data_IF_913483977897
#
_entry.id   IF_913483977897
#
_cell.length_a   1.000
_cell.length_b   1.000
_cell.length_c   1.000
_cell.angle_alpha   90.00
_cell.angle_beta   90.00
_cell.angle_gamma   90.00
#
_symmetry.space_group_name_H-M   'P 1'
#
loop_
_entity.id
_entity.type
_entity.pdbx_description
1 polymer ?
#
# COMPACT_ATOMS: atom_id res chain seq x y z
N UNK A 1 -0.64 19.88 7.13
CA UNK A 1 -2.04 19.66 7.10
C UNK A 1 -2.24 19.68 8.00
N UNK A 2 -3.53 20.50 8.51
CA UNK A 2 -4.47 20.42 9.61
C UNK A 2 -5.52 20.07 9.32
N UNK A 3 -6.57 19.47 8.48
CA UNK A 3 -7.12 18.69 7.40
C UNK A 3 -6.54 17.62 6.56
N UNK A 4 -6.22 16.64 7.23
CA UNK A 4 -5.30 15.74 5.97
C UNK A 4 -6.40 15.26 4.60
N UNK A 5 -7.91 15.27 4.66
CA UNK A 5 -8.81 15.17 4.04
C UNK A 5 -8.83 15.80 2.72
N UNK A 6 -8.79 17.10 3.65
CA UNK A 6 -9.78 18.29 2.82
C UNK A 6 -8.62 19.12 2.34
N UNK A 7 -7.22 19.39 2.31
CA UNK A 7 -5.78 19.83 2.37
C UNK A 7 -5.05 18.70 1.29
N UNK A 8 -5.43 17.90 1.36
CA UNK A 8 -4.46 16.54 0.29
C UNK A 8 -4.70 16.89 -1.01
N UNK A 9 -6.15 17.13 -1.51
CA UNK A 9 -6.45 17.76 -3.05
C UNK A 9 -4.97 18.12 -3.37
N UNK A 10 -5.31 19.24 -2.56
CA UNK A 10 -4.32 21.10 -3.26
C UNK A 10 -2.60 20.37 -3.12
N UNK A 11 -2.50 19.82 -2.07
CA UNK A 11 -0.88 18.89 -1.79
C UNK A 11 -0.68 17.98 -2.88
N UNK A 12 -1.55 17.60 -3.30
CA UNK A 12 -1.29 16.70 -4.75
C UNK A 12 -1.39 17.05 -5.90
N UNK A 13 -1.87 18.14 -5.93
CA UNK A 13 -2.12 18.93 -7.13
C UNK A 13 -0.79 19.84 -7.12
N UNK A 14 -0.83 20.07 -6.29
CA UNK A 14 0.96 21.30 -6.19
C UNK A 14 1.81 20.48 -6.29
N UNK A 15 2.17 19.06 -6.00
CA UNK A 15 3.50 17.87 -5.98
C UNK A 15 3.29 17.79 -7.59
N UNK A 16 2.48 17.87 -8.13
CA UNK A 16 2.29 17.16 -9.73
C UNK A 16 1.91 18.41 -10.79
N UNK A 17 1.00 19.20 -11.16
CA UNK A 17 1.13 19.99 -11.57
C UNK A 17 1.67 21.39 -11.51
N UNK A 18 2.07 21.54 -10.47
CA UNK A 18 2.47 22.73 -9.64
C UNK A 18 3.96 23.50 -10.21
N UNK A 19 4.98 24.48 -10.57
CA UNK A 19 5.46 24.93 -10.99
C UNK A 19 6.61 24.59 -10.26
N UNK A 20 7.60 24.05 -10.94
CA UNK A 20 9.25 23.95 -10.07
C UNK A 20 9.21 24.52 -8.26
N UNK A 21 8.97 25.67 -8.50
CA UNK A 21 9.28 26.50 -7.16
C UNK A 21 7.94 26.07 -5.99
N UNK A 22 6.35 25.60 -6.15
CA UNK A 22 5.72 25.45 -5.88
C UNK A 22 5.48 24.35 -5.49
N UNK A 23 6.06 22.83 -6.48
CA UNK A 23 6.55 21.77 -5.74
C UNK A 23 7.47 21.73 -5.07
N UNK A 24 8.57 22.71 -4.84
CA UNK A 24 9.62 22.01 -4.18
C UNK A 24 9.08 23.11 -2.56
N UNK A 25 8.51 24.09 -2.34
CA UNK A 25 7.90 24.68 -1.56
C UNK A 25 6.77 23.55 -0.71
N UNK A 26 5.96 23.30 -1.59
CA UNK A 26 5.02 22.11 -0.85
C UNK A 26 5.74 20.84 -0.52
N UNK A 27 6.87 20.09 -0.92
CA UNK A 27 7.51 19.43 -0.53
C UNK A 27 8.30 19.91 1.11
N UNK A 28 8.71 20.98 0.73
CA UNK A 28 9.44 21.83 2.01
C UNK A 28 8.02 21.86 2.86
N UNK A 29 7.15 22.26 2.89
CA UNK A 29 5.85 22.54 4.24
C UNK A 29 5.36 21.04 4.56
N UNK A 30 4.88 19.93 3.38
CA UNK A 30 4.32 18.77 4.25
C UNK A 30 5.43 17.80 4.38
N UNK A 31 6.25 17.36 3.72
CA UNK A 31 7.26 16.16 4.18
C UNK A 31 8.27 16.89 5.28
N UNK A 32 8.43 15.33 5.96
CA UNK A 32 9.62 15.73 7.26
C UNK A 32 10.48 15.13 6.76
N UNK A 33 11.97 15.76 7.34
CA UNK A 33 13.06 16.08 6.53
C UNK A 33 13.96 14.68 6.24
N UNK A 34 13.53 13.80 7.01
CA UNK A 34 13.90 12.36 6.96
C UNK A 34 12.35 11.08 6.50
N UNK A 35 11.86 11.83 6.01
CA UNK A 35 10.15 11.20 4.73
C UNK A 35 11.03 10.21 4.12
N UNK A 36 10.56 9.28 3.68
CA UNK A 36 10.84 8.25 2.85
C UNK A 36 9.96 7.74 1.48
N UNK A 37 9.90 7.66 0.85
CA UNK A 37 9.44 7.79 -0.83
C UNK A 37 9.33 6.31 -1.67
N UNK A 38 8.61 5.39 -1.63
CA UNK A 38 8.74 4.67 -2.83
C UNK A 38 7.43 4.53 -3.83
N UNK A 39 8.15 4.92 -5.15
CA UNK A 39 7.73 4.50 -6.57
C UNK A 39 8.47 3.16 -7.15
N UNK A 40 7.74 2.72 -7.91
CA UNK A 40 7.98 1.60 -8.93
C UNK A 40 9.18 1.65 -9.14
N UNK A 41 10.33 2.55 -9.76
CA UNK A 41 10.97 2.78 -10.21
C UNK A 41 12.02 3.50 -9.64
N UNK A 42 11.77 3.99 -8.39
CA UNK A 42 12.90 4.55 -7.39
C UNK A 42 12.73 4.44 -5.95
N UNK A 43 13.42 4.30 -4.97
CA UNK A 43 13.30 4.62 -3.68
C UNK A 43 14.07 5.56 -2.97
N UNK A 44 13.67 5.94 -1.85
CA UNK A 44 14.47 6.81 -0.75
C UNK A 44 14.10 6.15 0.77
N UNK A 45 15.00 5.79 1.37
CA UNK A 45 15.21 5.68 2.54
C UNK A 45 14.96 7.28 3.71
N UNK A 46 14.71 6.41 4.56
CA UNK A 46 14.65 7.25 5.84
C UNK A 46 15.81 7.54 6.46
N UNK A 47 16.06 8.86 5.80
CA UNK A 47 17.74 9.44 6.44
C UNK A 47 17.54 11.02 6.86
N UNK A 48 18.39 11.37 7.71
CA UNK A 48 18.23 12.89 8.48
C UNK A 48 19.25 13.50 8.08
N UNK A 49 20.24 13.23 7.69
CA UNK A 49 21.88 13.57 7.21
C UNK A 49 22.89 12.69 6.46
N UNK A 50 23.05 13.20 5.64
CA UNK A 50 24.22 12.44 4.78
C UNK A 50 24.72 13.19 4.21
N UNK A 51 26.36 13.55 4.42
CA UNK A 51 27.15 14.36 3.87
C UNK A 51 27.81 13.75 2.48
N UNK A 52 27.31 14.00 1.31
CA UNK A 52 28.31 13.89 0.21
C UNK A 52 29.38 14.91 -0.61
N UNK A 53 30.24 14.17 -0.67
CA UNK A 53 31.24 15.32 -1.20
C UNK A 53 30.32 15.76 -2.45
N UNK A 54 30.89 17.55 -2.19
CA UNK A 54 30.52 18.75 -3.42
C UNK A 54 29.10 18.62 -3.47
N UNK A 55 28.23 18.09 -2.57
CA UNK A 55 27.02 18.87 -2.46
C UNK A 55 26.97 18.99 -1.16
N UNK A 56 27.38 18.42 0.07
CA UNK A 56 27.33 18.53 1.54
C UNK A 56 26.12 18.17 2.00
N UNK A 57 25.27 18.52 2.96
CA UNK A 57 24.75 17.59 3.76
C UNK A 57 23.42 17.45 3.80
N UNK A 58 22.57 16.49 3.24
CA UNK A 58 21.06 16.22 2.42
C UNK A 58 20.86 15.28 3.48
N UNK A 59 19.40 15.39 3.65
CA UNK A 59 18.35 14.81 3.74
C UNK A 59 17.13 13.70 3.13
N UNK A 60 16.99 12.93 3.19
CA UNK A 60 15.70 12.44 2.37
C UNK A 60 14.60 12.96 1.73
N UNK A 61 14.40 14.62 2.54
CA UNK A 61 13.28 15.29 1.82
C UNK A 61 14.17 16.33 0.83
N UNK A 62 15.13 15.98 0.61
CA UNK A 62 15.85 16.96 -0.76
C UNK A 62 16.11 15.98 -1.73
N UNK A 63 16.14 15.11 -1.54
CA UNK A 63 16.36 13.81 -2.24
C UNK A 63 14.85 13.57 -3.22
N UNK A 64 13.67 13.56 -2.37
CA UNK A 64 12.34 13.45 -2.81
C UNK A 64 12.35 14.87 -3.62
N UNK A 65 12.80 15.98 -3.21
CA UNK A 65 12.54 16.80 -3.96
C UNK A 65 13.06 17.10 -5.19
N UNK A 66 14.04 16.71 -5.68
CA UNK A 66 15.35 16.24 -6.86
C UNK A 66 14.77 15.36 -7.72
N UNK A 67 13.79 14.10 -6.88
CA UNK A 67 12.77 13.29 -7.25
C UNK A 67 11.59 13.64 -8.33
N UNK A 68 10.79 14.66 -7.47
CA UNK A 68 9.68 15.09 -8.15
C UNK A 68 10.34 16.64 -8.92
N UNK A 69 11.48 16.82 -9.24
CA UNK A 69 11.98 17.91 -10.30
C UNK A 69 12.32 17.46 -11.06
N UNK A 70 12.87 15.97 -11.03
CA UNK A 70 13.16 15.52 -12.56
C UNK A 70 11.95 15.00 -13.21
N UNK A 71 10.90 14.71 -12.60
CA UNK A 71 9.46 13.85 -13.02
C UNK A 71 8.92 15.06 -13.52
N UNK A 72 9.01 16.42 -13.22
CA UNK A 72 8.33 17.79 -13.87
C UNK A 72 9.30 17.99 -14.95
N UNK A 73 10.34 17.62 -15.14
CA UNK A 73 11.76 17.64 -16.39
C UNK A 73 11.34 16.70 -17.83
N UNK A 74 11.40 15.29 -17.36
CA UNK A 74 10.66 14.35 -18.13
C UNK A 74 9.30 14.47 -18.64
N UNK A 75 8.31 15.08 -17.83
CA UNK A 75 7.05 15.21 -18.13
C UNK A 75 6.52 16.21 -17.13
N UNK A 76 6.76 17.60 -18.31
CA UNK A 76 6.21 19.25 -17.34
C UNK A 76 4.76 19.03 -17.70
N UNK A 77 4.58 18.41 -18.34
CA UNK A 77 2.69 18.67 -18.77
C UNK A 77 1.79 17.15 -18.05
N UNK A 78 1.23 17.70 -16.62
CA UNK A 78 1.14 15.97 -16.00
C UNK A 78 -0.59 16.80 -15.69
N UNK A 79 -1.82 15.83 -16.02
CA UNK A 79 -2.67 16.26 -15.24
C UNK A 79 -3.46 15.11 -14.70
N UNK A 80 -3.95 15.50 -13.37
CA UNK A 80 -4.45 14.94 -12.00
C UNK A 80 -5.89 14.80 -11.65
N UNK A 81 -6.08 13.86 -11.68
CA UNK A 81 -7.61 13.75 -11.21
C UNK A 81 -7.10 12.85 -9.92
N UNK A 82 -8.16 13.38 -8.81
CA UNK A 82 -8.58 12.92 -7.76
C UNK A 82 -9.60 12.28 -7.41
N UNK A 83 -9.67 10.91 -7.28
CA UNK A 83 -11.02 10.36 -7.29
C UNK A 83 -11.45 9.96 -6.43
N UNK A 84 -10.67 9.73 -5.21
CA UNK A 84 -10.67 9.43 -3.54
C UNK A 84 -10.00 10.14 -3.07
N UNK A 85 -10.39 10.26 -1.56
CA UNK A 85 -9.36 10.21 -0.43
C UNK A 85 -10.07 9.42 1.15
N UNK A 86 -9.23 8.73 1.31
CA UNK A 86 -9.41 8.40 2.89
C UNK A 86 -8.68 7.78 3.60
N UNK A 87 -8.85 9.08 4.45
CA UNK A 87 -8.18 9.52 6.29
C UNK A 87 -8.38 7.83 6.86
N UNK A 88 -7.44 7.05 6.98
CA UNK A 88 -7.80 6.44 8.15
C UNK A 88 -6.98 6.55 9.49
N UNK A 89 -7.53 7.36 10.28
CA UNK A 89 -7.45 8.05 11.58
C UNK A 89 -6.24 6.74 13.12
N UNK A 90 -6.75 5.46 12.96
CA UNK A 90 -5.98 4.81 13.31
C UNK A 90 -4.65 4.06 13.40
N UNK A 91 -4.49 4.25 11.60
CA UNK A 91 -3.18 4.01 11.15
C UNK A 91 -2.40 5.62 10.65
N UNK A 92 -2.87 6.21 10.83
CA UNK A 92 -2.58 8.09 10.61
C UNK A 92 -2.08 7.31 9.13
N UNK A 93 -2.81 7.04 8.14
CA UNK A 93 -2.64 6.72 6.57
C UNK A 93 -3.72 7.27 5.81
N UNK A 94 -3.49 7.84 4.80
CA UNK A 94 -4.00 8.92 3.80
C UNK A 94 -3.95 7.54 2.60
N UNK A 95 -4.97 6.96 1.92
CA UNK A 95 -5.22 6.43 0.98
C UNK A 95 -5.79 7.43 -0.19
N UNK A 96 -5.28 7.77 -1.34
CA UNK A 96 -5.66 8.54 -2.95
C UNK A 96 -5.77 7.38 -3.79
N UNK A 97 -6.73 7.44 -4.21
CA UNK A 97 -6.98 7.07 -5.81
C UNK A 97 -7.02 8.08 -6.92
N UNK A 98 -5.71 8.18 -7.80
CA UNK A 98 -5.56 9.05 -8.49
C UNK A 98 -5.73 8.27 -10.40
N UNK A 99 -6.09 9.11 -11.18
CA UNK A 99 -5.62 8.81 -12.30
C UNK A 99 -4.68 10.29 -12.84
N UNK A 100 -3.59 9.74 -13.46
CA UNK A 100 -2.50 10.90 -14.14
C UNK A 100 -2.19 10.94 -15.78
N UNK A 101 -2.40 11.63 -16.18
CA UNK A 101 -2.18 11.76 -17.46
C UNK A 101 -0.48 12.27 -17.71
N UNK A 102 0.34 11.74 -17.99
CA UNK A 102 1.79 12.24 -18.22
C UNK A 102 1.88 12.11 -19.66
N UNK A 103 2.74 13.14 -20.08
CA UNK A 103 2.97 13.76 -21.32
C UNK A 103 4.64 13.30 -21.32
N UNK A 104 5.33 12.53 -21.44
CA UNK A 104 6.95 12.18 -21.33
C UNK A 104 7.20 13.42 -23.10
N UNK A 105 8.26 13.75 -22.68
CA UNK A 105 9.24 14.62 -23.67
C UNK A 105 9.83 13.67 -24.95
N UNK A 106 9.96 12.18 -24.43
CA UNK A 106 10.64 11.80 -25.40
C UNK A 106 9.40 10.99 -25.83
N UNK A 107 8.14 11.25 -26.07
CA UNK A 107 7.11 10.53 -26.75
C UNK A 107 5.92 11.85 -26.89
N UNK A 108 6.07 12.64 -28.04
CA UNK A 108 5.46 13.79 -28.14
C UNK A 108 3.93 13.80 -28.29
N UNK A 109 3.81 12.84 -28.84
CA UNK A 109 2.36 12.16 -29.27
C UNK A 109 1.48 11.27 -28.73
N UNK A 110 2.23 10.77 -27.15
CA UNK A 110 1.89 9.72 -27.06
C UNK A 110 1.38 10.65 -25.14
N UNK A 111 0.01 10.05 -25.00
CA UNK A 111 -0.02 10.35 -23.38
C UNK A 111 -0.39 9.09 -22.80
N UNK A 112 0.63 9.18 -22.03
CA UNK A 112 0.17 7.68 -20.83
C UNK A 112 -0.75 8.06 -19.76
N UNK A 113 -2.32 7.78 -19.69
CA UNK A 113 -3.02 7.79 -18.90
C UNK A 113 -3.21 6.27 -18.04
N UNK A 114 -2.89 6.79 -16.86
CA UNK A 114 -2.30 5.74 -15.34
C UNK A 114 -3.48 6.27 -14.83
N UNK A 115 -3.53 5.05 -13.71
CA UNK A 115 -4.20 5.11 -12.42
C UNK A 115 -2.90 4.44 -11.05
N UNK A 116 -3.31 5.07 -10.48
CA UNK A 116 -2.21 4.57 -9.16
C UNK A 116 -3.24 4.99 -7.75
N UNK A 117 -2.90 4.10 -6.96
CA UNK A 117 -3.50 4.49 -5.29
C UNK A 117 -1.73 4.73 -4.65
N UNK A 118 -2.10 6.36 -4.29
CA UNK A 118 -1.02 6.71 -3.25
C UNK A 118 -1.70 6.03 -1.92
N UNK A 119 -0.43 5.86 -0.88
CA UNK A 119 -0.50 5.51 0.44
C UNK A 119 0.68 6.18 1.34
N UNK A 120 -0.12 7.15 2.03
CA UNK A 120 0.59 8.41 2.56
C UNK A 120 1.06 8.38 4.40
N UNK A 121 1.58 7.77 4.58
CA UNK A 121 1.69 7.58 6.42
C UNK A 121 2.07 9.12 6.53
N UNK A 122 0.98 9.93 7.48
CA UNK A 122 1.41 10.81 8.37
C UNK A 122 1.84 10.97 9.71
N UNK A 123 2.75 11.56 9.65
CA UNK A 123 3.19 11.95 11.43
C UNK A 123 2.13 13.24 11.98
N UNK A 124 1.42 13.03 13.26
CA UNK A 124 1.11 14.56 13.46
C UNK A 124 2.09 14.54 14.67
N UNK A 125 2.52 15.90 14.33
CA UNK A 125 3.19 16.47 15.14
C UNK A 125 2.39 17.42 16.52
N UNK A 126 2.68 17.16 17.79
CA UNK A 126 2.02 17.97 18.70
C UNK A 126 2.10 19.39 19.31
N UNK A 127 3.45 19.48 18.67
CA UNK A 127 3.78 20.77 18.52
C UNK A 127 3.18 22.19 18.35
N UNK A 128 2.87 21.66 16.79
CA UNK A 128 2.07 22.57 16.56
C UNK A 128 0.44 22.25 15.45
N UNK A 129 0.34 20.47 16.09
CA UNK A 129 -0.71 20.23 15.43
C UNK A 129 -1.44 20.12 14.20
N UNK A 130 -0.12 19.69 13.67
CA UNK A 130 -0.11 19.12 12.01
C UNK A 130 0.50 18.35 11.67
N UNK A 131 -0.26 17.80 10.84
CA UNK A 131 0.00 16.41 9.77
C UNK A 131 1.27 16.70 8.99
N UNK A 132 2.11 16.14 8.84
CA UNK A 132 3.38 15.68 8.04
C UNK A 132 3.39 14.54 7.36
N UNK A 133 3.73 14.43 6.14
CA UNK A 133 4.36 13.33 5.25
C UNK A 133 5.31 12.63 5.76
N UNK A 134 5.12 11.56 6.49
CA UNK A 134 6.50 10.60 7.15
C UNK A 134 6.75 9.57 6.00
N UNK A 135 5.62 9.26 5.27
CA UNK A 135 6.25 8.20 4.25
C UNK A 135 5.34 8.10 2.83
N UNK A 136 5.60 7.85 1.61
CA UNK A 136 4.76 7.83 1.09
C UNK A 136 4.61 6.95 -0.35
N UNK A 137 3.90 5.90 -0.76
CA UNK A 137 4.14 4.64 -1.57
C UNK A 137 3.24 4.99 -2.20
N UNK A 138 3.42 5.01 -4.22
CA UNK A 138 2.97 5.41 -5.10
C UNK A 138 2.64 3.89 -5.33
N UNK A 139 1.05 3.17 -5.92
CA UNK A 139 1.48 1.94 -5.63
C UNK A 139 0.93 1.68 -7.48
N UNK A 140 1.22 1.37 -8.38
CA UNK A 140 0.96 1.45 -9.71
C UNK A 140 0.75 -0.20 -10.04
N UNK A 141 -0.14 -0.33 -10.45
CA UNK A 141 -0.24 -1.66 -11.25
C UNK A 141 0.75 -2.18 -12.21
N UNK A 142 1.33 -3.26 -12.86
CA UNK A 142 2.07 -3.84 -13.80
C UNK A 142 1.73 -3.03 -14.88
N UNK A 143 0.41 -3.31 -15.25
CA UNK A 143 0.17 -2.82 -16.58
C UNK A 143 -0.22 -1.36 -16.79
N UNK A 144 -0.13 -0.81 -15.40
CA UNK A 144 -0.16 1.20 -15.54
C UNK A 144 1.35 0.88 -16.09
N UNK A 145 2.23 0.59 -15.12
CA UNK A 145 3.78 1.17 -14.94
C UNK A 145 4.18 1.09 -16.61
N UNK A 146 3.96 0.05 -17.11
CA UNK A 146 4.23 -0.40 -18.21
C UNK A 146 4.31 0.57 -19.43
N UNK A 147 2.97 1.26 -19.26
CA UNK A 147 2.72 2.32 -20.06
C UNK A 147 3.39 3.58 -20.70
N UNK A 148 4.41 4.23 -19.39
CA UNK A 148 5.49 5.04 -19.41
C UNK A 148 6.69 4.24 -20.53
N UNK A 149 6.88 3.05 -21.13
CA UNK A 149 7.40 3.46 -21.59
C UNK A 149 6.88 3.31 -23.18
N UNK A 150 5.99 3.30 -23.60
CA UNK A 150 4.97 3.76 -25.04
C UNK A 150 3.90 2.60 -25.11
N UNK A 151 3.12 2.77 -25.93
CA UNK A 151 2.11 2.88 -26.82
C UNK A 151 1.36 1.33 -26.45
N UNK A 152 0.91 1.04 -26.54
CA UNK A 152 0.55 -0.73 -26.36
C UNK A 152 0.90 -1.93 -25.59
N UNK A 153 2.19 -1.50 -24.79
CA UNK A 153 2.90 -2.46 -23.55
C UNK A 153 1.78 -3.06 -22.62
N UNK A 154 0.62 -2.13 -22.43
CA UNK A 154 -0.10 -2.30 -21.49
C UNK A 154 -0.86 -3.79 -22.11
N UNK A 155 -1.27 -3.67 -23.36
CA UNK A 155 -2.17 -4.59 -23.74
C UNK A 155 -1.17 -6.35 -23.86
N UNK A 156 0.46 -6.12 -24.00
CA UNK A 156 1.17 -7.09 -24.00
C UNK A 156 0.94 -7.89 -22.71
N UNK A 157 1.04 -6.99 -21.41
CA UNK A 157 1.22 -7.06 -20.21
C UNK A 157 -0.97 -8.20 -19.60
N UNK A 158 -1.59 -7.21 -20.36
CA UNK A 158 -2.84 -8.13 -20.33
C UNK A 158 -2.83 -9.55 -20.73
N UNK A 159 -2.26 -9.59 -21.97
CA UNK A 159 -2.40 -10.94 -22.74
C UNK A 159 -1.58 -12.04 -22.09
N UNK A 160 -0.16 -11.80 -21.57
CA UNK A 160 0.83 -12.71 -20.68
C UNK A 160 -0.09 -12.96 -19.46
N UNK A 161 -0.98 -11.70 -18.63
CA UNK A 161 -1.95 -12.05 -17.55
C UNK A 161 -2.66 -13.16 -17.67
N UNK A 162 -3.85 -13.11 -19.29
CA UNK A 162 -4.59 -14.08 -19.57
C UNK A 162 -3.78 -15.47 -19.96
N UNK A 163 -2.91 -15.42 -20.49
CA UNK A 163 -2.21 -16.88 -20.93
C UNK A 163 -1.55 -17.42 -19.29
N UNK A 164 -1.05 -16.28 -18.60
CA UNK A 164 -0.71 -17.14 -17.26
C UNK A 164 -2.01 -17.87 -16.12
N UNK A 165 -3.36 -16.86 -16.51
CA UNK A 165 -4.59 -17.48 -15.80
C UNK A 165 -4.45 -18.82 -16.79
N UNK A 166 -4.67 -19.21 -17.90
CA UNK A 166 -5.69 -20.41 -18.34
C UNK A 166 -4.17 -21.43 -18.07
N UNK A 167 -2.53 -20.83 -17.80
CA UNK A 167 -2.01 -21.93 -17.23
C UNK A 167 -2.07 -22.59 -15.82
N UNK A 168 -2.64 -21.67 -15.11
CA UNK A 168 -3.27 -21.72 -13.36
C UNK A 168 -3.56 -22.66 -13.47
N UNK A 169 -5.60 -22.45 -14.59
CA UNK A 169 -6.26 -23.47 -14.40
C UNK A 169 -6.10 -24.96 -14.66
N UNK A 170 -5.15 -24.94 -15.83
CA UNK A 170 -4.72 -25.91 -16.81
C UNK A 170 -3.81 -26.68 -15.62
N UNK A 171 -3.21 -26.41 -14.69
CA UNK A 171 -2.39 -26.82 -14.12
C UNK A 171 -2.78 -27.17 -12.75
N UNK A 172 -3.74 -26.66 -11.89
CA UNK A 172 -4.80 -26.53 -10.94
C UNK A 172 -5.38 -28.20 -11.38
N UNK A 173 -5.51 -28.50 -12.57
CA UNK A 173 -6.03 -29.75 -13.41
C UNK A 173 -5.28 -30.90 -12.97
N UNK A 174 -3.89 -30.45 -13.77
CA UNK A 174 -2.95 -31.34 -14.20
C UNK A 174 -2.58 -32.14 -12.66
N UNK A 175 -2.19 -31.03 -11.33
CA UNK A 175 -1.82 -31.10 -10.05
C UNK A 175 -2.92 -31.40 -9.01
N UNK A 176 -3.95 -31.91 -10.11
CA UNK A 176 -5.26 -32.15 -8.51
C UNK A 176 -4.84 -33.30 -7.73
N UNK A 177 -4.38 -34.03 -7.88
CA UNK A 177 -3.54 -35.23 -7.08
C UNK A 177 -2.78 -34.85 -5.41
N UNK A 178 -2.18 -33.55 -6.34
CA UNK A 178 -1.17 -33.42 -4.94
C UNK A 178 -1.95 -32.45 -4.10
N UNK A 179 -3.48 -31.64 -4.20
CA UNK A 179 -3.95 -31.01 -3.08
C UNK A 179 -4.66 -31.93 -2.55
N UNK A 180 -5.16 -32.82 -3.17
CA UNK A 180 -5.85 -33.96 -2.34
C UNK A 180 -5.09 -34.96 -1.69
N UNK A 181 -3.57 -35.06 -1.89
CA UNK A 181 -3.08 -35.23 -0.43
C UNK A 181 -2.76 -34.79 0.32
N UNK A 182 -2.53 -33.33 0.35
CA UNK A 182 -2.16 -32.18 1.28
C UNK A 182 -3.77 -32.36 2.00
N UNK A 183 -5.23 -31.89 1.10
CA UNK A 183 -6.36 -32.22 2.15
C UNK A 183 -6.29 -33.62 3.07
N UNK A 184 -5.83 -34.46 2.64
CA UNK A 184 -5.96 -35.72 3.20
C UNK A 184 -4.77 -35.46 4.51
N UNK A 185 -3.57 -34.79 4.22
CA UNK A 185 -2.39 -34.35 5.72
C UNK A 185 -3.53 -33.38 6.38
N UNK A 186 -3.88 -32.75 5.96
CA UNK A 186 -4.54 -31.63 6.95
C UNK A 186 -5.36 -32.26 7.49
N UNK A 187 -6.51 -32.63 7.22
CA UNK A 187 -7.32 -34.11 8.01
C UNK A 187 -7.18 -34.81 8.86
N UNK A 188 -6.27 -35.17 8.50
CA UNK A 188 -5.11 -36.53 9.58
C UNK A 188 -4.55 -35.93 10.44
N UNK A 189 -3.74 -34.85 10.39
CA UNK A 189 -3.30 -33.88 11.51
C UNK A 189 -4.83 -33.07 12.34
N UNK A 190 -5.58 -32.49 11.88
CA UNK A 190 -6.84 -31.77 12.23
C UNK A 190 -7.58 -32.91 13.22
N UNK A 191 -7.83 -34.02 12.60
CA UNK A 191 -8.28 -34.81 13.50
C UNK A 191 -7.31 -35.86 14.63
N UNK A 192 -6.17 -36.13 14.80
CA UNK A 192 -5.40 -36.24 15.83
C UNK A 192 -4.96 -34.94 17.00
N UNK A 193 -5.03 -33.67 16.33
CA UNK A 193 -4.69 -32.66 17.22
C UNK A 193 -6.20 -32.84 17.97
N UNK A 194 -7.56 -32.81 17.98
CA UNK A 194 -8.86 -32.54 17.80
C UNK A 194 -8.88 -33.66 19.43
N UNK A 195 -8.67 -35.31 19.10
CA UNK A 195 -8.29 -36.05 19.54
C UNK A 195 -7.45 -35.55 21.22
N UNK A 196 -6.09 -35.15 20.43
CA UNK A 196 -5.14 -34.90 21.84
C UNK A 196 -5.83 -33.54 22.93
N UNK A 197 -6.58 -32.75 22.64
CA UNK A 197 -7.16 -32.22 22.91
C UNK A 197 -8.20 -32.83 23.92
N UNK A 198 -9.29 -33.16 23.02
CA UNK A 198 -10.14 -34.34 24.24
C UNK A 198 -9.24 -35.31 24.64
N UNK A 199 -8.49 -36.29 25.17
CA UNK A 199 -7.80 -37.03 25.82
C UNK A 199 -6.89 -35.80 26.98
N UNK A 200 -6.53 -34.60 26.51
CA UNK A 200 -6.07 -33.68 27.75
C UNK A 200 -6.92 -33.47 28.18
N UNK A 201 -8.74 -32.70 27.81
CA UNK A 201 -9.78 -32.69 28.24
C UNK A 201 -10.52 -33.65 28.98
N UNK A 202 -10.42 -35.22 28.89
CA UNK A 202 -10.42 -36.32 29.61
C UNK A 202 -9.79 -36.61 30.84
N UNK A 203 -8.18 -35.81 30.80
CA UNK A 203 -7.19 -36.13 31.87
C UNK A 203 -7.14 -35.04 32.87
N UNK A 204 -7.43 -33.69 32.58
CA UNK A 204 -8.03 -33.08 33.60
C UNK A 204 -9.29 -32.80 33.81
N UNK A 205 -10.37 -33.47 33.28
CA UNK A 205 -12.03 -33.74 34.29
C UNK A 205 -11.85 -34.58 34.70
N UNK A 206 -11.65 -34.96 35.88
CA UNK A 206 -12.72 -36.10 36.73
C UNK A 206 -13.86 -35.81 36.60
N UNK A 207 -14.47 -37.02 36.35
CA UNK A 207 -15.96 -36.89 36.12
C UNK A 207 -16.93 -37.13 37.38
N UNK A 208 -16.60 -37.34 38.51
CA UNK A 208 -16.74 -36.84 39.73
C UNK A 208 -17.32 -35.82 40.73
N UNK A 209 -16.72 -34.33 40.31
CA UNK A 209 -16.62 -33.50 40.69
C UNK A 209 -18.28 -32.52 40.06
N UNK A 210 -18.29 -33.30 38.99
CA UNK A 210 -19.64 -31.76 37.85
C UNK A 210 -21.15 -32.12 38.50
N UNK A 211 -21.47 -33.72 39.02
CA UNK A 211 -22.53 -33.43 38.86
C UNK A 211 -23.14 -33.12 40.36
N UNK A 212 -22.80 -31.97 41.34
CA UNK A 212 -22.91 -31.42 42.28
C UNK A 212 -23.47 -30.06 41.69
N UNK A 213 -22.74 -29.32 40.62
CA UNK A 213 -23.28 -27.27 40.72
C UNK A 213 -24.30 -27.02 39.55
N UNK A 214 -24.85 -28.37 38.90
CA UNK A 214 -25.79 -27.70 37.92
C UNK A 214 -27.43 -27.73 38.61
N UNK A 215 -27.42 -28.38 39.15
CA UNK A 215 -28.80 -28.50 39.54
C UNK A 215 -29.33 -27.65 40.84
N UNK A 216 -29.36 -26.22 40.80
CA UNK A 216 -29.70 -25.20 42.07
C UNK A 216 -31.52 -24.48 41.50
N UNK A 217 -31.77 -24.54 42.62
CA UNK A 217 -33.01 -24.43 42.21
C UNK A 217 -34.20 -23.56 41.62
N UNK A 218 -34.90 -24.27 41.03
CA UNK A 218 -35.77 -23.73 39.99
C UNK A 218 -36.91 -22.47 40.16
N UNK A 219 -36.45 -21.48 39.84
CA UNK A 219 -37.45 -20.02 39.94
C UNK A 219 -38.79 -20.54 39.27
N UNK A 220 -40.09 -20.50 40.03
CA UNK A 220 -41.88 -20.15 39.45
C UNK A 220 -41.24 -18.90 39.60
N UNK A 221 -42.22 -18.87 38.04
CA UNK A 221 -42.76 -17.58 37.42
C UNK A 221 -44.35 -17.75 38.11
N UNK A 222 -44.94 -16.74 38.61
CA UNK A 222 -45.73 -15.99 38.57
C UNK A 222 -45.82 -14.58 39.04
#
# INVERSE_FOLDING_TARGET
MEDPVRQSPNVIRLLTEGSPVEQQETIRSYFLPDASFVHPLCRVPSFSHLCIPLIGDINSRWVISAIYRYYKIISPRIIITIESINFDRKTSTLYCELRQIFSPISLPFYKADVHLTCKILLHHSLNDDKYYIQKQEDLYQSNELVKFFGPGYSTLVLLQQLIASIFCVIGAFIFAPITWLEEKRALYYRKKTQRSWEVLLEGYFCPTLWRQSIFGPRYQLQ
#
